data_IF_739633449474
#
_entry.id   IF_739633449474
#
_cell.length_a   1.000
_cell.length_b   1.000
_cell.length_c   1.000
_cell.angle_alpha   90.00
_cell.angle_beta   90.00
_cell.angle_gamma   90.00
#
_symmetry.space_group_name_H-M   'P 1'
#
loop_
_entity.id
_entity.type
_entity.pdbx_description
1 polymer ?
#
# COMPACT_ATOMS: atom_id res chain seq x y z
N UNK A 1 -4.82 19.50 1.28
CA UNK A 1 -4.25 18.27 1.33
C UNK A 1 -5.05 17.22 2.60
N UNK A 2 -6.10 16.18 1.93
CA UNK A 2 -7.17 15.59 3.08
C UNK A 2 -6.63 14.91 4.10
N UNK A 3 -7.56 14.83 4.95
CA UNK A 3 -7.35 14.23 6.23
C UNK A 3 -7.06 13.06 5.78
N UNK A 4 -5.76 12.18 5.80
CA UNK A 4 -5.62 10.06 5.92
C UNK A 4 -5.98 9.91 6.74
N UNK A 5 -6.94 9.20 6.60
CA UNK A 5 -7.78 8.15 7.30
C UNK A 5 -6.55 7.31 7.96
N UNK A 6 -6.23 6.78 8.49
CA UNK A 6 -5.45 5.67 9.00
C UNK A 6 -6.15 4.51 9.95
N UNK A 7 -6.68 3.26 9.02
CA UNK A 7 -7.50 2.33 9.41
C UNK A 7 -5.99 1.44 9.83
N UNK A 8 -5.89 1.25 11.60
CA UNK A 8 -4.35 0.17 11.98
C UNK A 8 -5.37 -1.48 11.82
N UNK A 9 -4.19 -1.43 10.64
CA UNK A 9 -4.59 -2.81 10.00
C UNK A 9 -3.73 -3.77 11.06
N UNK A 10 -4.62 -4.51 11.17
CA UNK A 10 -3.63 -6.04 12.23
C UNK A 10 -2.32 -6.93 11.56
N UNK A 11 -1.51 -7.24 11.92
CA UNK A 11 -1.02 -8.13 11.02
C UNK A 11 0.08 -7.80 10.59
N UNK A 12 0.81 -7.97 9.38
CA UNK A 12 1.48 -8.00 8.29
C UNK A 12 1.39 -6.40 7.29
N UNK A 13 2.09 -5.46 7.53
CA UNK A 13 1.08 -4.47 6.39
C UNK A 13 2.09 -3.89 5.49
N UNK A 14 2.12 -3.24 4.73
CA UNK A 14 2.76 -2.86 3.61
C UNK A 14 2.53 -1.10 3.59
N UNK A 15 3.51 -0.40 3.95
CA UNK A 15 3.84 0.65 4.42
C UNK A 15 4.42 1.80 3.21
N UNK A 16 3.99 2.97 2.93
CA UNK A 16 4.42 3.94 2.23
C UNK A 16 5.62 4.49 2.49
N UNK A 17 6.89 4.44 1.95
CA UNK A 17 8.32 4.80 1.99
C UNK A 17 8.45 6.42 2.80
N UNK A 18 7.11 7.27 1.75
CA UNK A 18 7.46 8.79 1.92
C UNK A 18 6.45 9.38 3.18
N UNK A 19 5.55 8.65 3.28
CA UNK A 19 4.09 9.09 3.91
C UNK A 19 4.16 7.87 5.26
N UNK A 20 4.67 6.68 5.54
CA UNK A 20 4.54 6.01 6.45
C UNK A 20 3.18 5.33 7.05
N UNK A 21 2.52 5.76 5.83
CA UNK A 21 0.74 5.27 6.28
C UNK A 21 1.04 4.16 5.78
N UNK A 22 0.20 3.16 6.85
CA UNK A 22 -0.14 1.50 5.99
C UNK A 22 -1.25 1.69 5.01
N UNK A 23 -0.82 0.88 3.74
CA UNK A 23 -1.37 1.10 2.50
C UNK A 23 -2.16 -0.31 2.03
N UNK A 24 -2.34 -1.08 2.46
CA UNK A 24 -2.59 -2.84 2.33
C UNK A 24 -2.25 -3.33 3.55
N UNK A 25 -3.16 -4.68 3.41
CA UNK A 25 -2.25 -5.92 4.09
C UNK A 25 -1.44 -7.05 3.38
N UNK A 26 -0.42 -7.68 4.08
CA UNK A 26 0.32 -8.59 2.97
C UNK A 26 -0.71 -9.27 1.82
N UNK A 27 -2.27 -10.09 2.59
CA UNK A 27 -2.76 -10.86 1.93
C UNK A 27 -3.30 -10.05 0.62
N UNK A 28 -3.72 -8.93 0.05
CA UNK A 28 -4.58 -8.10 -0.35
C UNK A 28 -3.51 -7.70 -1.59
N UNK A 29 -2.09 -8.14 -1.41
CA UNK A 29 -1.00 -7.68 -2.43
C UNK A 29 -1.69 -8.81 -3.96
N UNK A 30 -1.98 -8.19 -4.41
CA UNK A 30 -2.20 -8.74 -6.13
C UNK A 30 -0.80 -8.93 -7.02
N UNK A 31 0.40 -8.12 -6.89
CA UNK A 31 1.50 -8.40 -7.64
C UNK A 31 2.39 -7.06 -7.03
N UNK A 32 4.06 -7.69 -6.99
CA UNK A 32 4.97 -7.05 -6.93
C UNK A 32 5.81 -6.87 -8.01
N UNK A 33 5.50 -7.44 -8.96
CA UNK A 33 6.19 -6.67 -10.42
C UNK A 33 5.31 -6.01 -11.07
N UNK A 34 4.15 -5.21 -10.68
CA UNK A 34 3.75 -4.11 -11.43
C UNK A 34 4.33 -3.15 -11.59
N UNK A 35 4.42 -2.62 -12.78
CA UNK A 35 4.96 -1.58 -13.48
C UNK A 35 4.30 -0.42 -13.81
N UNK A 36 4.86 0.48 -12.93
CA UNK A 36 4.41 2.19 -13.74
C UNK A 36 5.32 2.77 -14.70
N UNK A 37 5.36 3.75 -15.29
CA UNK A 37 5.93 4.22 -15.96
C UNK A 37 7.06 5.15 -15.09
N UNK A 38 6.68 5.65 -14.03
CA UNK A 38 7.90 6.17 -13.27
C UNK A 38 8.67 4.95 -12.22
N UNK A 39 8.27 3.56 -12.35
CA UNK A 39 9.27 2.60 -11.76
C UNK A 39 8.46 1.47 -11.25
N UNK A 40 8.81 0.87 -10.26
CA UNK A 40 8.26 0.10 -10.15
C UNK A 40 6.69 0.22 -8.68
N UNK A 41 5.72 -0.63 -9.10
CA UNK A 41 4.56 -0.49 -8.65
C UNK A 41 4.13 -1.14 -7.68
N UNK A 42 2.57 -1.72 -6.85
CA UNK A 42 2.88 -2.49 -6.10
C UNK A 42 1.46 -2.58 -6.35
N UNK A 43 0.56 -3.80 -6.71
CA UNK A 43 -1.20 -3.56 -7.03
C UNK A 43 -1.75 -4.56 -6.08
N UNK A 44 -2.77 -3.86 -5.22
CA UNK A 44 -3.32 -4.36 -3.93
C UNK A 44 -4.88 -4.40 -4.61
N UNK A 45 -5.42 -5.45 -3.99
CA UNK A 45 -6.72 -5.73 -4.53
C UNK A 45 -7.91 -4.96 -3.48
N UNK A 46 -7.73 -4.55 -2.18
CA UNK A 46 -8.32 -3.88 -1.80
C UNK A 46 -7.94 -2.44 -0.47
N UNK A 47 -7.90 -1.47 -0.45
CA UNK A 47 -7.15 -0.60 -0.08
C UNK A 47 -8.01 0.74 0.84
#
# INVERSE_FOLDING_TARGET
MGRVYMQKLDGMFYRCRACHTHLAKFDDLMSKTFHCRRGKAYLYKNV
#
